data_IF_931195388129
#
_entry.id   IF_931195388129
#
_cell.length_a   1.000
_cell.length_b   1.000
_cell.length_c   1.000
_cell.angle_alpha   90.00
_cell.angle_beta   90.00
_cell.angle_gamma   90.00
#
_symmetry.space_group_name_H-M   'P 1'
#
loop_
_entity.id
_entity.type
_entity.pdbx_description
1 polymer ?
#
# COMPACT_ATOMS: atom_id res chain seq x y z
N UNK A 1 78.02 12.70 -25.81
CA UNK A 1 76.73 13.07 -26.43
C UNK A 1 75.78 13.98 -26.06
N UNK A 2 76.00 15.58 -26.14
CA UNK A 2 74.81 16.23 -26.60
C UNK A 2 74.19 16.62 -25.52
N UNK A 3 74.32 17.96 -24.63
CA UNK A 3 73.89 19.14 -24.68
C UNK A 3 72.05 19.18 -24.43
N UNK A 4 72.15 20.15 -23.34
CA UNK A 4 70.49 20.51 -23.11
C UNK A 4 70.53 21.41 -22.07
N UNK A 5 70.68 22.39 -22.00
CA UNK A 5 70.42 23.52 -20.65
C UNK A 5 69.02 23.78 -20.81
N UNK A 6 68.50 24.05 -19.54
CA UNK A 6 67.34 25.60 -19.49
C UNK A 6 66.74 25.54 -17.80
N UNK A 7 66.85 26.14 -17.16
CA UNK A 7 66.08 26.92 -16.08
C UNK A 7 64.88 27.24 -16.44
N UNK A 8 63.60 27.53 -15.19
CA UNK A 8 62.66 28.66 -15.32
C UNK A 8 61.63 28.05 -14.05
N UNK A 9 61.54 28.23 -12.96
CA UNK A 9 60.69 29.45 -12.11
C UNK A 9 59.45 29.27 -12.61
N UNK A 10 58.92 29.44 -10.52
CA UNK A 10 57.73 29.97 -10.60
C UNK A 10 56.55 29.85 -11.18
N UNK A 11 55.86 29.15 -10.57
CA UNK A 11 54.32 30.13 -9.72
C UNK A 11 53.52 29.70 -8.90
N UNK A 12 53.26 30.14 -7.76
CA UNK A 12 52.53 29.79 -6.81
C UNK A 12 51.05 30.96 -6.79
N UNK A 13 49.99 30.22 -6.45
CA UNK A 13 48.62 30.98 -7.34
C UNK A 13 47.41 30.68 -5.60
N UNK A 14 47.69 31.77 -4.97
CA UNK A 14 46.74 31.54 -3.84
C UNK A 14 45.50 32.37 -3.78
N UNK A 15 44.50 31.42 -3.98
CA UNK A 15 42.90 31.68 -3.88
C UNK A 15 42.10 31.81 -2.62
N UNK A 16 42.43 32.96 -2.58
CA UNK A 16 41.08 33.53 -1.63
C UNK A 16 40.15 33.62 -2.05
N UNK A 17 38.62 33.34 -1.78
CA UNK A 17 37.25 33.39 -2.43
C UNK A 17 36.69 33.52 -0.93
N UNK A 18 36.18 34.88 -0.23
CA UNK A 18 35.23 35.09 -0.22
C UNK A 18 34.07 34.55 0.16
N UNK A 19 33.80 34.87 1.77
CA UNK A 19 32.52 34.34 2.45
C UNK A 19 30.76 34.62 1.37
N UNK A 20 30.17 33.51 1.43
CA UNK A 20 28.99 33.77 1.15
C UNK A 20 28.18 33.28 2.28
N UNK A 21 26.63 34.86 2.73
CA UNK A 21 26.07 34.83 3.33
C UNK A 21 24.93 33.45 3.15
N UNK A 22 24.60 32.43 3.97
CA UNK A 22 23.86 31.20 4.23
C UNK A 22 22.65 31.79 4.02
N UNK A 23 21.51 31.81 3.21
CA UNK A 23 20.41 31.78 2.93
C UNK A 23 19.68 31.01 4.05
N UNK A 24 18.86 31.44 4.28
CA UNK A 24 17.48 30.88 6.34
C UNK A 24 17.47 29.77 4.81
N UNK A 25 17.62 28.50 5.70
CA UNK A 25 17.48 26.90 5.33
C UNK A 25 15.66 27.08 5.55
N UNK A 26 14.90 26.78 4.18
CA UNK A 26 13.33 26.85 3.98
C UNK A 26 13.03 25.39 5.36
N UNK A 27 12.23 25.66 6.18
CA UNK A 27 11.42 25.06 6.81
C UNK A 27 10.53 23.94 5.84
N UNK A 28 11.47 22.84 6.26
CA UNK A 28 10.36 21.17 5.68
C UNK A 28 9.83 21.78 7.01
N UNK A 29 8.64 21.81 6.16
CA UNK A 29 7.24 21.25 6.81
C UNK A 29 6.86 19.57 6.74
N UNK A 30 7.44 19.05 7.92
CA UNK A 30 7.43 17.93 8.23
C UNK A 30 5.69 17.11 7.90
N UNK A 31 5.30 16.46 7.33
CA UNK A 31 4.07 15.94 7.17
C UNK A 31 3.80 15.39 8.33
N UNK A 32 2.35 15.59 9.09
CA UNK A 32 1.63 15.06 10.13
C UNK A 32 2.10 13.51 10.17
N UNK A 33 2.81 13.16 10.83
CA UNK A 33 2.92 11.70 11.29
C UNK A 33 1.37 10.77 10.66
N UNK A 34 1.09 9.82 9.99
CA UNK A 34 0.30 9.33 9.36
C UNK A 34 -0.18 8.69 10.82
N UNK A 35 -1.02 8.94 11.10
CA UNK A 35 -2.22 8.70 12.47
C UNK A 35 -1.93 6.83 12.20
N UNK A 36 -0.99 5.86 13.20
CA UNK A 36 -1.35 4.67 12.89
C UNK A 36 -2.71 4.20 13.26
N UNK A 37 -3.34 3.70 12.17
CA UNK A 37 -4.64 3.31 11.89
C UNK A 37 -5.00 2.49 13.34
N UNK A 38 -6.16 2.81 13.92
CA UNK A 38 -6.12 2.00 15.08
C UNK A 38 -6.68 0.29 14.43
N UNK A 39 -6.14 -0.52 15.51
CA UNK A 39 -6.00 -2.22 15.21
C UNK A 39 -7.11 -2.73 16.06
N UNK A 40 -8.54 -3.63 15.34
CA UNK A 40 -9.07 -4.22 16.06
C UNK A 40 -9.27 -5.29 15.81
N UNK A 41 -9.43 -6.26 16.63
CA UNK A 41 -9.66 -7.86 16.41
C UNK A 41 -11.15 -7.97 15.32
N UNK A 42 -10.71 -9.13 15.03
CA UNK A 42 -11.50 -10.05 14.03
C UNK A 42 -11.21 -11.52 14.39
N UNK A 43 -12.80 -12.02 14.20
CA UNK A 43 -12.49 -13.73 14.19
C UNK A 43 -13.24 -14.11 13.36
N UNK A 44 -13.24 -14.88 12.57
CA UNK A 44 -13.65 -15.88 11.27
C UNK A 44 -13.07 -17.34 11.66
N UNK A 45 -13.78 -18.01 10.98
CA UNK A 45 -13.57 -19.63 11.27
C UNK A 45 -13.03 -20.20 12.29
N UNK A 46 -12.37 -19.06 13.37
CA UNK A 46 -11.86 -19.61 14.41
C UNK A 46 -9.98 -18.77 14.46
N UNK A 47 -10.18 -18.36 13.14
CA UNK A 47 -8.73 -17.86 12.97
C UNK A 47 -9.30 -16.61 13.44
N UNK A 48 -8.16 -15.71 14.18
CA UNK A 48 -7.78 -14.71 14.87
C UNK A 48 -7.25 -13.88 14.23
N UNK A 49 -7.43 -12.26 13.82
CA UNK A 49 -6.04 -11.37 12.95
C UNK A 49 -7.18 -10.24 13.43
N UNK A 50 -6.33 -8.60 12.72
CA UNK A 50 -6.80 -7.78 12.87
C UNK A 50 -7.07 -6.78 11.74
N UNK A 51 -7.48 -5.93 11.64
CA UNK A 51 -8.59 -5.24 10.86
C UNK A 51 -8.38 -3.36 11.01
N UNK A 52 -8.11 -2.43 10.35
CA UNK A 52 -8.61 -1.21 10.58
C UNK A 52 -9.55 -0.95 11.12
N UNK A 53 -9.65 -0.32 12.37
CA UNK A 53 -10.69 0.26 13.05
C UNK A 53 -11.52 1.35 12.40
N UNK A 54 -12.59 1.13 12.25
CA UNK A 54 -13.46 2.65 11.08
C UNK A 54 -13.63 1.57 9.81
N UNK A 55 -12.86 1.00 9.22
CA UNK A 55 -13.72 0.44 7.83
C UNK A 55 -14.56 -0.46 8.30
N UNK A 56 -15.56 -0.54 7.09
CA UNK A 56 -16.94 -1.47 7.10
C UNK A 56 -16.78 -2.80 7.37
N UNK A 57 -16.46 -3.28 8.31
CA UNK A 57 -15.96 -4.89 8.34
C UNK A 57 -17.05 -5.60 7.90
N UNK A 58 -18.47 -5.28 7.74
CA UNK A 58 -19.40 -6.22 7.65
C UNK A 58 -19.76 -6.11 6.27
N UNK A 59 -19.00 -5.15 5.17
CA UNK A 59 -18.60 -5.28 3.47
C UNK A 59 -18.35 -6.17 3.72
N UNK A 60 -16.89 -6.73 4.33
CA UNK A 60 -15.80 -7.93 4.18
C UNK A 60 -16.85 -9.26 4.12
N UNK A 61 -17.80 -9.52 4.75
CA UNK A 61 -18.25 -10.56 4.94
C UNK A 61 -19.19 -10.87 3.48
N UNK A 62 -18.11 -11.98 2.75
CA UNK A 62 -18.95 -12.50 1.10
C UNK A 62 -19.61 -13.62 1.41
N UNK A 63 -20.64 -13.76 1.00
CA UNK A 63 -21.82 -14.71 0.66
C UNK A 63 -21.49 -15.28 -0.87
N UNK A 64 -20.86 -15.84 -1.29
CA UNK A 64 -20.27 -16.00 -3.18
C UNK A 64 -21.52 -16.71 -3.83
N UNK A 65 -22.39 -17.52 -3.18
CA UNK A 65 -23.65 -18.57 -3.57
C UNK A 65 -24.95 -18.24 -2.93
N UNK A 66 -24.96 -17.10 -2.01
CA UNK A 66 -26.30 -16.16 -1.79
C UNK A 66 -27.42 -17.38 -0.92
N UNK A 67 -26.74 -18.03 -0.43
CA UNK A 67 -27.29 -19.18 0.32
C UNK A 67 -27.59 -18.64 2.02
N UNK A 68 -27.31 -17.78 2.03
CA UNK A 68 -27.05 -16.45 3.46
C UNK A 68 -26.32 -17.08 4.45
N UNK A 69 -25.29 -17.56 4.02
CA UNK A 69 -23.75 -17.55 4.80
C UNK A 69 -23.03 -17.30 4.51
N UNK A 70 -21.99 -16.75 5.29
CA UNK A 70 -20.94 -16.04 5.38
C UNK A 70 -19.25 -17.23 4.27
N UNK A 71 -19.13 -17.25 2.86
CA UNK A 71 -18.08 -18.26 2.34
C UNK A 71 -16.68 -17.60 2.62
N UNK A 72 -16.55 -16.30 2.39
CA UNK A 72 -15.25 -15.67 2.67
C UNK A 72 -15.15 -14.12 3.39
N UNK A 73 -14.40 -14.27 4.38
CA UNK A 73 -14.06 -12.79 4.89
C UNK A 73 -12.56 -12.22 4.38
N UNK A 74 -13.36 -10.87 4.10
CA UNK A 74 -12.05 -10.04 3.48
C UNK A 74 -12.42 -8.57 4.11
N UNK A 75 -10.68 -8.44 4.95
CA UNK A 75 -10.57 -7.37 5.84
C UNK A 75 -9.48 -6.63 5.25
N UNK A 76 -9.86 -4.85 5.47
CA UNK A 76 -8.40 -3.92 5.46
C UNK A 76 -7.56 -4.32 7.08
N UNK A 77 -6.29 -4.86 6.58
CA UNK A 77 -5.21 -4.19 7.76
C UNK A 77 -4.90 -2.86 8.16
N UNK A 78 -4.19 -2.81 9.29
CA UNK A 78 -3.70 -1.42 9.95
C UNK A 78 -2.62 -0.80 9.06
N UNK A 79 -2.01 -1.66 8.17
CA UNK A 79 -1.05 -1.41 7.17
C UNK A 79 -1.22 -0.95 5.86
N UNK A 80 -3.18 -1.06 6.04
CA UNK A 80 -3.70 -1.01 4.65
C UNK A 80 -4.05 -2.12 3.80
N UNK A 81 -3.29 -3.14 3.89
CA UNK A 81 -3.06 -4.67 3.13
C UNK A 81 -4.33 -5.13 3.31
N UNK A 82 -4.77 -5.77 2.29
CA UNK A 82 -6.56 -6.38 2.19
C UNK A 82 -5.90 -7.61 2.30
N UNK A 83 -6.51 -8.22 3.11
CA UNK A 83 -6.74 -9.37 4.09
C UNK A 83 -7.67 -10.10 3.56
N UNK A 84 -7.89 -11.54 3.38
CA UNK A 84 -8.92 -12.59 3.27
C UNK A 84 -8.60 -13.93 4.08
N UNK A 85 -9.81 -14.68 4.79
CA UNK A 85 -10.21 -15.89 5.57
C UNK A 85 -11.12 -16.51 4.94
N UNK A 86 -11.43 -17.94 5.06
CA UNK A 86 -12.12 -18.60 4.59
C UNK A 86 -12.39 -19.87 5.15
N UNK A 87 -13.54 -20.70 5.12
CA UNK A 87 -13.61 -21.95 5.87
C UNK A 87 -12.30 -22.93 5.40
N UNK A 88 -11.24 -23.52 5.95
CA UNK A 88 -10.31 -24.15 6.02
C UNK A 88 -9.24 -23.54 5.22
N UNK A 89 -8.60 -22.35 5.52
CA UNK A 89 -7.86 -21.32 4.72
C UNK A 89 -6.34 -21.64 5.71
N UNK A 90 -6.59 -21.91 6.84
CA UNK A 90 -5.46 -22.34 7.27
C UNK A 90 -4.70 -21.51 7.85
N UNK A 91 -6.22 -20.33 8.19
CA UNK A 91 -5.56 -18.63 8.58
C UNK A 91 -5.87 -17.64 7.89
N UNK A 92 -5.11 -16.36 8.22
CA UNK A 92 -5.68 -15.14 7.21
C UNK A 92 -4.62 -15.29 6.04
N UNK A 93 -4.55 -15.09 4.96
CA UNK A 93 -3.97 -14.78 3.55
C UNK A 93 -3.93 -13.13 3.30
N UNK A 94 -2.85 -13.16 2.08
CA UNK A 94 -3.14 -11.75 1.85
C UNK A 94 -3.36 -11.72 0.30
N UNK A 95 -4.27 -10.35 -0.12
CA UNK A 95 -4.91 -10.70 -1.35
C UNK A 95 -3.43 -10.38 -2.30
N UNK A 96 -3.48 -10.78 -3.16
CA UNK A 96 -2.43 -10.56 -4.11
C UNK A 96 -2.37 -9.31 -4.64
N UNK A 97 -1.12 -8.82 -5.70
CA UNK A 97 -1.02 -7.63 -6.20
C UNK A 97 -0.66 -6.33 -4.93
N UNK A 98 -0.33 -6.53 -3.79
CA UNK A 98 -0.08 -5.99 -2.78
C UNK A 98 -0.84 -4.44 -3.05
N UNK A 99 -2.28 -5.04 -2.83
CA UNK A 99 -3.04 -3.17 -2.99
C UNK A 99 -3.00 -3.08 -1.14
N UNK A 100 -3.77 -1.20 -1.48
CA UNK A 100 -4.00 -0.72 -0.59
C UNK A 100 -5.27 -0.23 -0.57
N UNK A 101 -5.86 -0.41 0.56
CA UNK A 101 -7.09 0.04 1.26
C UNK A 101 -7.62 0.84 2.22
N UNK A 102 -8.25 1.79 2.02
CA UNK A 102 -9.28 2.66 3.30
C UNK A 102 -10.10 2.49 3.59
N UNK A 103 -11.19 1.45 2.58
CA UNK A 103 -12.78 0.70 3.31
C UNK A 103 -12.78 -0.64 2.25
N UNK A 104 -13.73 -0.99 3.22
CA UNK A 104 -14.58 -1.87 2.44
C UNK A 104 -15.85 -2.03 1.27
N UNK A 105 -15.87 -1.96 0.36
CA UNK A 105 -17.45 -2.20 0.06
C UNK A 105 -17.76 -3.52 -0.49
N UNK A 106 -17.56 -4.34 -0.87
CA UNK A 106 -18.20 -5.39 -0.77
C UNK A 106 -17.75 -6.09 -1.76
N UNK A 107 -18.85 -7.24 -2.61
CA UNK A 107 -18.21 -8.14 -3.96
C UNK A 107 -19.14 -7.62 -4.99
N UNK A 108 -18.46 -7.75 -5.95
CA UNK A 108 -19.36 -7.43 -7.57
C UNK A 108 -19.38 -8.69 -8.05
N UNK A 109 -20.01 -9.23 -8.49
CA UNK A 109 -20.30 -10.30 -9.47
C UNK A 109 -20.28 -11.84 -8.14
N UNK A 110 -21.29 -11.76 -7.38
CA UNK A 110 -21.85 -13.25 -7.06
C UNK A 110 -22.54 -13.77 -7.42
N UNK A 111 -22.26 -15.34 -7.57
CA UNK A 111 -22.62 -16.30 -8.31
C UNK A 111 -22.10 -16.25 -10.04
N UNK A 112 -21.55 -15.68 -10.61
CA UNK A 112 -20.48 -15.45 -11.51
C UNK A 112 -19.22 -16.85 -11.66
N UNK A 113 -18.90 -17.50 -12.68
CA UNK A 113 -17.94 -17.92 -13.13
C UNK A 113 -15.95 -16.69 -12.08
N UNK A 114 -16.50 -15.73 -11.94
CA UNK A 114 -15.34 -14.54 -12.01
C UNK A 114 -16.15 -13.59 -11.02
N UNK A 115 -15.63 -13.78 -9.52
CA UNK A 115 -15.76 -12.83 -8.50
C UNK A 115 -14.64 -11.95 -8.20
N UNK A 116 -15.58 -10.67 -7.73
CA UNK A 116 -14.57 -9.79 -7.23
C UNK A 116 -14.61 -9.29 -5.95
N UNK A 117 -13.91 -8.45 -5.49
CA UNK A 117 -14.26 -7.77 -3.59
C UNK A 117 -13.58 -6.15 -4.55
N UNK A 118 -14.67 -5.28 -3.90
CA UNK A 118 -14.45 -3.89 -4.32
C UNK A 118 -13.67 -3.43 -3.04
N UNK A 119 -12.88 -2.24 -3.13
CA UNK A 119 -12.79 -1.90 -1.99
C UNK A 119 -12.40 0.01 -2.05
N UNK A 120 -12.67 0.78 -1.34
CA UNK A 120 -12.27 1.72 -1.50
C UNK A 120 -10.50 2.83 -0.95
N UNK A 121 -10.37 3.62 -1.72
CA UNK A 121 -8.96 4.57 -1.88
C UNK A 121 -8.93 6.10 -1.37
N UNK A 122 -9.07 6.60 0.21
CA UNK A 122 -9.88 8.31 0.18
C UNK A 122 -8.20 8.73 -0.31
N UNK A 123 -7.24 8.50 0.12
CA UNK A 123 -6.01 9.10 -0.61
C UNK A 123 -5.68 9.38 -2.25
N UNK A 124 -6.55 9.14 -3.06
CA UNK A 124 -6.18 9.19 -4.36
C UNK A 124 -7.74 9.70 -4.95
N UNK A 125 -7.97 10.66 -4.17
CA UNK A 125 -9.38 11.14 -4.99
C UNK A 125 -10.52 10.14 -4.78
N UNK A 126 -10.76 9.56 -3.75
CA UNK A 126 -11.90 8.54 -3.89
C UNK A 126 -12.10 7.81 -4.76
N UNK A 127 -11.33 6.69 -5.19
CA UNK A 127 -11.54 5.94 -5.92
C UNK A 127 -11.69 4.74 -5.79
N UNK A 128 -12.34 3.59 -6.20
CA UNK A 128 -13.15 2.42 -6.13
C UNK A 128 -12.04 1.11 -6.95
N UNK A 129 -11.26 0.77 -6.46
CA UNK A 129 -10.73 -0.63 -6.62
C UNK A 129 -11.12 -2.06 -6.56
N UNK A 130 -10.66 -3.00 -7.40
CA UNK A 130 -11.59 -4.21 -7.67
C UNK A 130 -10.44 -5.22 -7.87
N UNK A 131 -10.28 -6.62 -7.17
CA UNK A 131 -9.53 -7.78 -7.51
C UNK A 131 -10.46 -8.91 -7.35
N UNK A 132 -10.25 -9.47 -8.81
CA UNK A 132 -11.40 -10.43 -9.13
C UNK A 132 -10.79 -11.80 -9.43
N UNK A 133 -11.32 -12.96 -8.88
CA UNK A 133 -11.01 -14.10 -8.74
C UNK A 133 -11.85 -14.85 -9.89
N UNK A 134 -11.02 -15.45 -10.69
CA UNK A 134 -11.19 -15.77 -12.13
C UNK A 134 -9.99 -16.68 -12.46
N UNK A 135 -10.55 -18.59 -13.16
CA UNK A 135 -9.38 -19.51 -13.64
C UNK A 135 -9.04 -20.15 -12.17
N UNK A 136 -9.26 -19.73 -10.98
CA UNK A 136 -9.10 -20.37 -10.11
C UNK A 136 -7.84 -19.85 -9.59
N UNK A 137 -7.75 -18.41 -9.80
CA UNK A 137 -6.93 -17.28 -8.86
C UNK A 137 -7.47 -15.59 -8.44
N UNK A 138 -6.89 -15.14 -7.81
CA UNK A 138 -7.51 -13.57 -7.97
C UNK A 138 -5.81 -13.33 -8.74
N UNK A 139 -6.43 -12.35 -9.22
CA UNK A 139 -5.96 -11.18 -10.36
C UNK A 139 -5.16 -9.61 -9.60
N UNK A 140 -4.58 -9.56 -10.35
CA UNK A 140 -4.10 -7.88 -10.41
C UNK A 140 -5.03 -6.96 -10.11
N UNK A 141 -5.15 -5.74 -8.92
CA UNK A 141 -5.93 -4.94 -8.33
C UNK A 141 -6.39 -3.66 -9.47
N UNK A 142 -7.15 -3.54 -10.33
CA UNK A 142 -7.47 -2.66 -11.42
C UNK A 142 -8.71 -1.64 -10.50
N UNK A 143 -9.20 -0.08 -11.07
CA UNK A 143 -9.58 0.26 -10.76
C UNK A 143 -11.41 -0.13 -11.41
N UNK A 144 -12.09 -0.54 -10.35
CA UNK A 144 -13.64 -0.55 -10.29
C UNK A 144 -14.42 0.57 -11.80
N UNK A 145 -15.05 -0.26 -12.66
CA UNK A 145 -15.66 0.74 -13.79
C UNK A 145 -16.97 1.09 -13.16
#
# INVERSE_FOLDING_TARGET
>A
MNIATRTLLVATAALTGLAGTALPAASSTTGAPTTASNSCPVKAWGYRGHYMCGTKLKAGYIDWNRDGRTDEVFVIAPNRHIWHTWKNAGGWKEMPGRGRADDMVGDNGTGSRSRCIIVYVIKKGYRYYQNCHYNGRWHNWTTSG
#
